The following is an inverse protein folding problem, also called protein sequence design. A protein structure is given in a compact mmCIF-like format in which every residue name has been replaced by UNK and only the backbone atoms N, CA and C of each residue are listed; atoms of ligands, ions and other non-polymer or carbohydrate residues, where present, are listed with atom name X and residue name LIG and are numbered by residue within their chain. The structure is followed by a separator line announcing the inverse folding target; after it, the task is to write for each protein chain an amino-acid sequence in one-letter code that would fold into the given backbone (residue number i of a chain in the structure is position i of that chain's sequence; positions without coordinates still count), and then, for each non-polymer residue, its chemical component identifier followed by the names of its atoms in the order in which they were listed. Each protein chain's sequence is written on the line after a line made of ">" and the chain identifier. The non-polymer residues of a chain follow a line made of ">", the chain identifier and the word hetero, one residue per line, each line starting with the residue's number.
data_IF_607545266307
#
_entry.id   IF_607545266307
#
_cell.length_a   1.000
_cell.length_b   1.000
_cell.length_c   1.000
_cell.angle_alpha   90.00
_cell.angle_beta   90.00
_cell.angle_gamma   90.00
#
_symmetry.space_group_name_H-M   'P 1'
#
loop_
_entity.id
_entity.type
_entity.pdbx_description
1 polymer ?
#
# COMPACT_ATOMS: atom_id res chain seq x y z
N UNK A 1 -79.30 -88.56 -2.41
CA UNK A 1 -79.19 -86.98 -2.66
C UNK A 1 -77.91 -87.59 -1.36
N UNK A 2 -76.46 -87.55 -2.01
CA UNK A 2 -75.14 -87.29 -1.09
C UNK A 2 -74.45 -85.75 -1.10
N UNK A 3 -74.26 -85.06 -0.27
CA UNK A 3 -74.02 -83.51 -0.70
C UNK A 3 -72.36 -83.51 -0.62
N UNK A 4 -71.94 -82.46 -1.23
CA UNK A 4 -70.84 -81.78 -1.97
C UNK A 4 -70.27 -81.29 -0.41
N UNK A 5 -70.58 -81.31 0.90
CA UNK A 5 -70.42 -80.98 1.85
C UNK A 5 -68.49 -80.09 1.84
N UNK A 6 -67.65 -81.19 1.47
CA UNK A 6 -66.14 -81.17 1.54
C UNK A 6 -65.82 -79.49 0.91
N UNK A 7 -66.52 -79.69 -0.20
CA UNK A 7 -65.94 -78.32 -1.43
C UNK A 7 -66.03 -77.27 -1.10
N UNK A 8 -67.18 -76.87 -0.21
CA UNK A 8 -67.96 -75.72 0.15
C UNK A 8 -67.42 -75.13 1.08
N UNK A 9 -66.80 -76.30 2.39
CA UNK A 9 -66.25 -76.02 3.33
C UNK A 9 -64.61 -75.19 2.94
N UNK A 10 -63.72 -76.47 2.34
CA UNK A 10 -63.24 -75.77 1.76
C UNK A 10 -62.81 -74.62 0.97
N UNK A 11 -63.66 -73.90 0.26
CA UNK A 11 -64.24 -72.31 -0.42
C UNK A 11 -64.02 -71.56 0.78
N UNK A 12 -65.20 -72.20 1.76
CA UNK A 12 -65.54 -71.01 3.11
C UNK A 12 -63.94 -71.25 3.53
N UNK A 13 -63.09 -71.95 4.06
CA UNK A 13 -61.69 -71.43 4.63
C UNK A 13 -60.48 -71.11 3.55
N UNK A 14 -60.87 -71.14 2.91
CA UNK A 14 -59.99 -70.20 2.03
C UNK A 14 -60.25 -68.49 1.72
N UNK A 15 -62.06 -68.55 1.91
CA UNK A 15 -62.36 -67.12 2.03
C UNK A 15 -61.97 -66.65 3.17
N UNK A 16 -62.16 -67.09 4.01
CA UNK A 16 -61.90 -66.56 5.86
C UNK A 16 -60.28 -66.19 5.69
N UNK A 17 -59.66 -66.95 5.27
CA UNK A 17 -57.68 -66.77 4.91
C UNK A 17 -57.94 -65.47 4.43
N UNK A 18 -57.93 -65.71 2.90
CA UNK A 18 -58.23 -64.12 2.00
C UNK A 18 -58.60 -63.41 2.95
N UNK A 19 -59.81 -63.06 3.65
CA UNK A 19 -60.05 -62.13 4.82
C UNK A 19 -59.34 -61.83 5.47
N UNK A 20 -58.58 -62.72 6.17
CA UNK A 20 -57.83 -62.87 7.51
C UNK A 20 -56.31 -61.61 6.94
N UNK A 21 -56.09 -62.31 5.93
CA UNK A 21 -55.16 -61.92 5.03
C UNK A 21 -55.03 -60.23 4.29
N UNK A 22 -56.35 -60.05 4.16
CA UNK A 22 -56.32 -58.37 3.31
C UNK A 22 -56.61 -57.55 4.60
N UNK A 23 -57.28 -58.34 6.07
CA UNK A 23 -57.34 -57.43 7.16
C UNK A 23 -56.14 -57.06 7.57
N UNK A 24 -55.12 -58.01 7.89
CA UNK A 24 -53.76 -58.11 7.94
C UNK A 24 -52.76 -56.62 7.39
N UNK A 25 -53.39 -56.93 6.36
CA UNK A 25 -52.69 -56.17 4.96
C UNK A 25 -53.07 -54.61 5.37
N UNK A 26 -54.29 -54.64 5.43
CA UNK A 26 -54.75 -53.25 6.01
C UNK A 26 -54.44 -52.73 7.35
N UNK A 27 -54.41 -53.49 8.27
CA UNK A 27 -53.77 -52.84 9.32
C UNK A 27 -52.14 -52.67 9.33
N UNK A 28 -51.39 -53.26 8.55
CA UNK A 28 -50.11 -52.77 8.26
C UNK A 28 -49.85 -51.55 7.47
N UNK A 29 -50.83 -51.49 6.45
CA UNK A 29 -50.86 -50.64 5.23
C UNK A 29 -51.77 -49.33 6.22
N UNK A 30 -52.61 -49.17 7.23
CA UNK A 30 -52.45 -48.38 8.26
C UNK A 30 -51.65 -47.67 9.27
N UNK A 31 -50.63 -48.42 9.51
CA UNK A 31 -49.14 -47.94 10.50
C UNK A 31 -48.29 -47.48 9.31
N UNK A 32 -48.08 -47.86 8.29
CA UNK A 32 -46.83 -47.32 7.38
C UNK A 32 -47.55 -45.81 6.54
N UNK A 33 -48.84 -45.69 6.05
CA UNK A 33 -49.20 -44.72 5.55
C UNK A 33 -49.18 -43.05 6.24
N UNK A 34 -49.52 -43.36 7.53
CA UNK A 34 -49.34 -42.01 8.59
C UNK A 34 -48.04 -41.86 8.41
N UNK A 35 -46.76 -42.41 8.66
CA UNK A 35 -45.64 -42.45 8.31
C UNK A 35 -44.87 -42.05 7.15
N UNK A 36 -45.27 -42.66 6.04
CA UNK A 36 -45.32 -42.10 4.66
C UNK A 36 -45.52 -41.25 4.37
N UNK A 37 -46.49 -40.48 4.85
CA UNK A 37 -47.13 -38.86 4.55
C UNK A 37 -46.29 -37.79 5.59
N UNK A 38 -45.68 -38.75 6.69
CA UNK A 38 -44.70 -37.56 7.33
C UNK A 38 -43.74 -37.23 6.69
N UNK A 39 -43.13 -38.25 6.37
CA UNK A 39 -41.74 -38.15 5.53
C UNK A 39 -42.08 -37.77 4.16
N UNK A 40 -43.05 -37.60 3.66
CA UNK A 40 -42.88 -37.05 2.27
C UNK A 40 -43.65 -35.35 2.68
N UNK A 41 -44.36 -35.04 3.64
CA UNK A 41 -44.14 -33.48 4.28
C UNK A 41 -42.99 -32.73 4.98
N UNK A 42 -42.17 -33.87 5.39
CA UNK A 42 -40.56 -33.76 5.38
C UNK A 42 -39.47 -33.49 4.48
N UNK A 43 -39.91 -33.69 3.45
CA UNK A 43 -39.36 -33.96 2.00
C UNK A 43 -40.02 -32.84 1.59
N UNK A 44 -40.75 -32.27 1.67
CA UNK A 44 -41.00 -31.29 0.94
C UNK A 44 -40.79 -30.01 1.54
N UNK A 45 -40.88 -30.24 2.90
CA UNK A 45 -40.39 -29.04 3.47
C UNK A 45 -38.68 -28.45 3.50
N UNK A 46 -37.86 -29.88 3.44
CA UNK A 46 -36.42 -29.74 3.08
C UNK A 46 -36.48 -29.11 1.72
N UNK A 47 -37.39 -30.09 0.52
CA UNK A 47 -36.86 -29.19 -0.48
C UNK A 47 -36.83 -27.57 -0.60
N UNK A 48 -38.29 -27.17 -0.17
CA UNK A 48 -38.33 -25.63 -0.08
C UNK A 48 -37.02 -24.81 0.80
N UNK A 49 -36.93 -25.54 1.96
CA UNK A 49 -35.53 -25.11 2.60
C UNK A 49 -34.67 -24.68 1.59
N UNK A 50 -33.73 -26.15 0.62
CA UNK A 50 -33.16 -25.99 -0.27
C UNK A 50 -33.32 -24.64 -1.27
N UNK A 51 -34.83 -24.82 -1.72
CA UNK A 51 -34.88 -23.85 -2.88
C UNK A 51 -34.42 -22.77 -2.50
N UNK A 52 -35.33 -22.38 -1.32
CA UNK A 52 -35.08 -21.06 -0.78
C UNK A 52 -33.60 -20.22 -0.42
N UNK A 53 -32.85 -21.31 0.49
CA UNK A 53 -31.69 -21.48 0.24
C UNK A 53 -30.59 -20.93 -0.94
N UNK A 54 -30.75 -22.06 -1.93
CA UNK A 54 -30.57 -21.44 -3.27
C UNK A 54 -30.49 -20.13 -4.19
N UNK A 55 -31.54 -19.58 -3.72
CA UNK A 55 -32.61 -18.52 -4.05
C UNK A 55 -31.78 -17.22 -3.34
N UNK A 56 -31.40 -17.52 -2.12
CA UNK A 56 -30.30 -16.54 -1.01
C UNK A 56 -29.38 -16.39 -1.85
N UNK A 57 -28.80 -17.49 -1.92
CA UNK A 57 -27.01 -17.25 -2.18
C UNK A 57 -27.21 -17.05 -3.34
N UNK A 58 -28.02 -16.96 -4.57
CA UNK A 58 -28.12 -16.26 -5.93
C UNK A 58 -27.91 -15.10 -6.05
N UNK A 59 -28.97 -14.47 -4.94
CA UNK A 59 -29.04 -13.11 -4.56
C UNK A 59 -28.15 -12.56 -4.05
N UNK A 60 -27.12 -13.48 -3.17
CA UNK A 60 -25.51 -13.01 -2.66
C UNK A 60 -24.48 -12.69 -3.58
N UNK A 61 -24.31 -13.87 -4.59
CA UNK A 61 -23.45 -13.80 -5.83
C UNK A 61 -24.10 -12.72 -6.56
N UNK A 62 -25.00 -12.50 -7.38
CA UNK A 62 -25.34 -11.00 -7.47
C UNK A 62 -24.85 -9.70 -7.09
N UNK A 63 -25.28 -9.83 -5.72
CA UNK A 63 -24.37 -8.41 -5.24
C UNK A 63 -23.16 -8.65 -4.88
N UNK A 64 -21.96 -9.57 -4.85
CA UNK A 64 -21.26 -9.66 -4.63
C UNK A 64 -20.61 -9.30 -6.11
N UNK A 65 -20.68 -9.77 -7.13
CA UNK A 65 -20.55 -9.34 -8.90
C UNK A 65 -20.76 -8.25 -9.08
N UNK A 66 -21.71 -7.06 -8.37
CA UNK A 66 -22.03 -5.89 -8.39
C UNK A 66 -20.92 -5.31 -7.81
N UNK A 67 -20.84 -5.59 -6.75
CA UNK A 67 -20.15 -4.94 -5.45
C UNK A 67 -18.59 -4.83 -6.40
N UNK A 68 -18.27 -6.21 -6.95
CA UNK A 68 -16.85 -6.10 -7.44
C UNK A 68 -16.58 -5.23 -8.64
N UNK A 69 -17.74 -5.17 -9.44
CA UNK A 69 -17.57 -4.33 -10.29
C UNK A 69 -17.44 -2.63 -10.15
N UNK A 70 -18.36 -2.73 -9.08
CA UNK A 70 -18.30 -1.64 -8.51
C UNK A 70 -16.82 -0.72 -7.95
N UNK A 71 -15.80 -1.59 -7.58
CA UNK A 71 -14.67 -1.79 -6.89
C UNK A 71 -13.73 -1.60 -8.29
N UNK A 72 -13.86 -1.91 -9.26
CA UNK A 72 -13.19 -2.51 -10.13
C UNK A 72 -13.52 -0.46 -10.94
N UNK A 73 -14.68 -0.75 -10.85
CA UNK A 73 -14.93 1.07 -11.55
C UNK A 73 -14.28 2.27 -10.87
N UNK A 74 -14.50 2.25 -9.38
CA UNK A 74 -13.78 2.87 -8.43
C UNK A 74 -12.09 2.86 -8.44
N UNK A 75 -11.53 1.62 -8.69
CA UNK A 75 -10.27 1.68 -8.76
C UNK A 75 -9.46 1.98 -10.09
N UNK A 76 -10.65 1.97 -11.29
CA UNK A 76 -10.15 2.78 -12.60
C UNK A 76 -10.09 4.35 -12.91
N UNK A 77 -11.64 4.77 -11.89
CA UNK A 77 -11.24 6.09 -11.42
C UNK A 77 -10.17 6.61 -10.87
N UNK A 78 -9.67 6.26 -9.42
CA UNK A 78 -9.16 6.33 -8.98
C UNK A 78 -7.18 6.74 -9.77
N UNK A 79 -7.41 5.63 -10.23
CA UNK A 79 -6.41 5.51 -11.29
C UNK A 79 -6.39 7.03 -12.25
N UNK A 80 -7.30 7.52 -12.69
CA UNK A 80 -7.33 8.49 -13.93
C UNK A 80 -7.20 9.71 -12.62
N UNK A 81 -7.91 9.86 -11.78
CA UNK A 81 -7.81 11.10 -10.50
C UNK A 81 -6.07 10.87 -10.21
N UNK A 82 -6.03 9.70 -9.74
CA UNK A 82 -3.97 9.35 -9.35
C UNK A 82 -3.05 10.25 -10.63
N UNK A 83 -3.09 9.64 -11.56
CA UNK A 83 -3.00 10.88 -12.97
C UNK A 83 -3.34 11.48 -13.28
N UNK A 84 -4.10 12.63 -13.01
CA UNK A 84 -3.97 14.06 -13.22
C UNK A 84 -3.23 15.08 -11.73
N UNK A 85 -3.36 13.98 -10.41
CA UNK A 85 -3.28 14.52 -9.79
C UNK A 85 -1.08 14.48 -9.64
N UNK A 86 -0.75 13.13 -10.05
CA UNK A 86 0.54 12.85 -10.04
C UNK A 86 1.64 14.12 -10.82
N UNK A 87 1.03 14.21 -12.26
CA UNK A 87 2.03 15.57 -12.95
C UNK A 87 2.15 17.17 -12.52
N UNK A 88 0.93 17.13 -12.04
CA UNK A 88 1.04 18.52 -11.32
C UNK A 88 1.59 19.20 -10.26
N UNK A 89 2.19 17.85 -9.69
CA UNK A 89 3.48 17.82 -8.13
C UNK A 89 4.42 17.40 -8.35
N UNK A 90 5.10 16.45 -8.97
CA UNK A 90 5.92 15.95 -9.81
C UNK A 90 7.09 16.88 -10.37
N UNK A 91 8.46 16.59 -10.42
CA UNK A 91 9.41 17.13 -11.49
C UNK A 91 9.59 16.29 -11.98
N UNK A 92 10.21 16.62 -13.63
CA UNK A 92 10.87 15.86 -14.49
C UNK A 92 12.31 16.27 -14.07
N UNK A 93 13.38 15.48 -13.77
CA UNK A 93 14.24 15.62 -13.45
C UNK A 93 15.05 14.41 -15.02
N UNK A 94 15.91 15.77 -15.78
CA UNK A 94 16.87 15.43 -16.72
C UNK A 94 17.77 14.56 -16.71
N UNK A 95 17.87 13.25 -17.73
CA UNK A 95 18.96 12.80 -17.55
C UNK A 95 20.19 13.64 -17.24
N UNK A 96 21.44 12.73 -16.95
CA UNK A 96 22.55 13.96 -16.49
C UNK A 96 23.43 13.20 -15.49
N UNK A 97 24.36 13.86 -15.68
CA UNK A 97 25.88 13.61 -14.78
C UNK A 97 26.13 14.38 -13.27
N UNK A 98 26.07 13.85 -12.22
CA UNK A 98 25.81 14.36 -10.98
C UNK A 98 27.58 13.62 -10.55
N UNK A 99 28.14 15.13 -10.02
CA UNK A 99 29.50 15.14 -9.18
C UNK A 99 28.53 14.06 -7.63
N UNK A 100 28.80 13.36 -7.17
CA UNK A 100 28.05 12.54 -6.25
C UNK A 100 29.18 12.63 -5.03
N UNK A 101 28.66 12.60 -3.89
CA UNK A 101 29.26 12.81 -2.66
C UNK A 101 30.47 14.18 -2.64
N UNK A 102 31.33 13.73 -1.97
CA UNK A 102 32.50 14.85 -1.41
C UNK A 102 33.28 14.60 -0.74
N UNK A 103 34.70 15.02 -1.09
CA UNK A 103 35.91 14.73 -0.36
C UNK A 103 36.14 15.48 0.53
N UNK A 104 36.00 16.71 0.47
CA UNK A 104 35.96 18.11 1.51
C UNK A 104 34.44 19.04 1.28
N UNK A 105 34.25 19.72 1.80
CA UNK A 105 34.13 19.24 3.83
C UNK A 105 33.53 18.09 3.33
N UNK A 106 33.45 17.08 4.30
CA UNK A 106 32.39 16.15 4.59
C UNK A 106 32.76 14.96 5.99
N UNK A 107 31.53 13.66 5.69
CA UNK A 107 32.11 12.54 6.64
C UNK A 107 32.73 11.81 5.72
N UNK A 108 33.40 10.74 6.22
CA UNK A 108 34.33 9.47 5.34
C UNK A 108 33.33 9.01 4.88
N UNK A 109 31.72 8.39 5.27
CA UNK A 109 30.84 7.73 4.24
C UNK A 109 30.20 8.60 3.00
N UNK A 110 30.42 9.63 2.83
CA UNK A 110 30.35 10.90 2.06
C UNK A 110 31.76 10.97 0.42
N UNK A 111 32.29 10.11 0.95
CA UNK A 111 33.77 9.87 0.58
C UNK A 111 34.27 8.53 -0.19
N UNK A 112 34.18 8.29 -1.52
CA UNK A 112 34.57 9.30 -2.55
C UNK A 112 33.71 10.35 -3.16
N UNK A 113 34.34 11.47 -3.69
CA UNK A 113 33.70 12.38 -4.72
C UNK A 113 33.55 11.68 -6.03
N UNK A 114 32.95 10.77 -7.08
CA UNK A 114 32.90 10.32 -8.30
C UNK A 114 31.61 10.81 -9.01
N UNK A 115 32.16 10.55 -10.47
CA UNK A 115 30.66 10.68 -11.19
C UNK A 115 30.06 9.88 -11.34
N UNK A 116 28.76 10.14 -11.79
CA UNK A 116 27.60 9.14 -12.13
C UNK A 116 26.83 9.59 -12.90
N UNK A 117 26.05 9.07 -14.15
CA UNK A 117 25.18 9.20 -14.87
C UNK A 117 23.79 8.94 -14.32
N UNK A 118 22.53 9.50 -14.20
CA UNK A 118 21.34 9.49 -13.50
C UNK A 118 20.39 9.74 -14.45
N UNK A 119 19.45 8.39 -14.48
CA UNK A 119 18.69 8.74 -16.07
C UNK A 119 17.56 9.63 -15.97
N UNK A 120 16.51 9.97 -16.94
CA UNK A 120 15.36 11.29 -16.74
C UNK A 120 14.58 10.22 -15.68
N UNK A 121 13.92 10.19 -14.79
CA UNK A 121 12.71 10.46 -14.08
C UNK A 121 12.26 11.85 -13.32
N UNK A 122 10.73 11.33 -13.05
CA UNK A 122 10.06 12.06 -11.81
C UNK A 122 10.39 12.15 -10.59
N UNK A 123 10.61 13.26 -9.67
CA UNK A 123 10.49 13.08 -8.56
C UNK A 123 9.35 14.35 -7.50
N UNK A 124 8.37 13.79 -6.39
CA UNK A 124 7.68 14.63 -5.97
C UNK A 124 8.40 15.72 -5.75
N UNK A 125 7.88 17.24 -6.14
CA UNK A 125 8.34 18.21 -5.92
C UNK A 125 7.97 18.66 -4.34
N UNK A 126 7.52 18.03 -3.23
CA UNK A 126 7.57 17.95 -1.96
C UNK A 126 7.64 16.85 -1.43
N UNK A 127 7.99 16.95 -0.14
CA UNK A 127 7.68 16.16 0.93
C UNK A 127 6.11 15.33 0.97
N UNK A 128 5.99 14.07 0.85
CA UNK A 128 4.56 13.60 1.34
C UNK A 128 4.24 14.04 2.91
N UNK A 129 2.42 14.84 2.41
CA UNK A 129 2.37 15.36 3.83
C UNK A 129 1.54 14.29 4.17
N UNK A 130 1.03 15.08 5.58
CA UNK A 130 0.17 14.13 6.34
C UNK A 130 -0.82 14.05 6.12
N UNK A 131 -1.68 14.92 5.42
CA UNK A 131 -2.93 14.89 4.46
C UNK A 131 -2.87 13.99 3.61
N UNK A 132 -1.79 13.86 2.61
CA UNK A 132 -1.86 12.51 1.52
C UNK A 132 -1.34 11.56 2.39
N UNK A 133 -0.63 11.03 3.07
CA UNK A 133 -0.85 9.85 4.10
C UNK A 133 -1.70 8.95 5.05
N UNK A 134 -2.48 10.45 5.01
CA UNK A 134 -3.90 9.84 5.90
C UNK A 134 -4.88 9.84 5.02
N UNK A 135 -4.72 9.83 4.21
CA UNK A 135 -6.16 8.97 2.92
C UNK A 135 -5.49 7.63 2.51
N UNK A 136 -3.62 7.31 2.57
CA UNK A 136 -3.59 6.43 2.61
C UNK A 136 -4.00 5.80 3.18
N UNK A 137 -3.76 5.70 4.67
CA UNK A 137 -4.10 4.83 5.94
C UNK A 137 -5.63 4.92 6.04
N UNK A 138 -6.45 5.89 5.59
CA UNK A 138 -8.03 5.41 5.58
C UNK A 138 -8.58 4.78 4.47
N UNK A 139 -8.21 4.71 3.35
CA UNK A 139 -8.21 3.87 1.71
C UNK A 139 -7.85 2.12 1.93
N UNK A 140 -6.61 2.21 2.55
CA UNK A 140 -5.68 1.40 2.43
C UNK A 140 -6.18 -0.13 3.86
N UNK A 141 -6.34 0.59 4.90
CA UNK A 141 -5.83 0.76 6.43
C UNK A 141 -5.03 0.28 7.50
N UNK A 142 -3.80 0.85 6.72
CA UNK A 142 -2.48 0.36 6.55
C UNK A 142 -2.44 1.05 7.87
N UNK A 143 -1.06 0.75 9.21
CA UNK A 143 -1.05 1.33 10.32
C UNK A 143 -0.70 2.73 9.91
N UNK A 144 -1.23 3.76 10.59
CA UNK A 144 -1.07 5.44 11.12
C UNK A 144 0.32 4.93 11.63
N UNK A 145 1.00 6.34 11.59
CA UNK A 145 1.96 6.84 12.55
C UNK A 145 1.76 6.82 14.12
N UNK A 146 2.81 6.62 14.81
CA UNK A 146 2.53 6.27 16.31
C UNK A 146 1.90 7.60 16.93
N UNK A 147 2.36 8.50 16.24
CA UNK A 147 1.96 9.91 17.27
C UNK A 147 0.46 10.25 16.87
N UNK A 148 -0.07 9.56 15.90
CA UNK A 148 -1.33 10.28 15.47
C UNK A 148 -2.86 9.67 16.33
N UNK A 149 -3.64 9.64 16.56
CA UNK A 149 -5.00 9.16 17.25
C UNK A 149 -6.24 9.07 16.39
N UNK A 150 -6.54 7.94 16.79
CA UNK A 150 -8.17 7.20 15.64
C UNK A 150 -7.92 7.49 14.07
N UNK A 151 -6.39 7.45 13.59
CA UNK A 151 -6.21 7.27 12.02
C UNK A 151 -6.06 8.62 11.51
N UNK A 152 -5.80 9.60 12.69
CA UNK A 152 -5.22 11.11 12.36
C UNK A 152 -4.45 11.87 12.86
N UNK A 153 -3.59 12.62 12.09
CA UNK A 153 -2.25 13.45 12.52
C UNK A 153 -3.65 14.65 13.80
N UNK A 154 -2.83 15.14 14.18
CA UNK A 154 -3.10 15.66 15.63
C UNK A 154 -3.91 16.74 15.90
N UNK A 155 -3.48 17.67 14.43
CA UNK A 155 -3.75 19.02 14.42
C UNK A 155 -3.95 19.54 13.05
N UNK A 156 -5.49 19.82 12.37
CA UNK A 156 -5.18 20.16 11.54
C UNK A 156 -4.65 20.86 10.86
N UNK A 157 -3.85 22.41 11.23
CA UNK A 157 -2.52 22.83 10.99
C UNK A 157 -1.57 22.00 10.10
N UNK A 158 -1.42 20.90 10.46
CA UNK A 158 -0.34 20.02 10.41
C UNK A 158 -0.32 19.04 8.54
N UNK A 159 -2.10 19.67 8.28
CA UNK A 159 -2.08 19.07 6.56
C UNK A 159 -1.10 19.34 5.88
N UNK A 160 -0.08 20.33 5.99
CA UNK A 160 0.62 20.30 5.15
C UNK A 160 2.00 20.42 5.69
N UNK A 161 2.26 20.03 6.70
CA UNK A 161 3.68 19.47 6.76
C UNK A 161 3.96 18.10 6.25
N UNK A 162 5.31 17.76 6.86
CA UNK A 162 5.95 16.05 6.36
C UNK A 162 4.83 15.24 6.83
N UNK A 163 5.02 13.71 6.67
CA UNK A 163 4.67 12.82 7.52
C UNK A 163 5.70 12.30 7.93
N UNK A 164 5.49 11.97 9.21
CA UNK A 164 7.42 11.56 10.08
C UNK A 164 6.43 10.08 11.09
N UNK A 165 7.72 9.66 11.24
CA UNK A 165 7.16 8.23 12.56
C UNK A 165 6.91 7.49 11.83
N UNK A 166 7.18 7.10 10.34
CA UNK A 166 7.01 6.14 9.03
C UNK A 166 8.20 5.69 8.84
N UNK A 167 8.49 4.07 8.85
CA UNK A 167 9.40 3.61 8.45
C UNK A 167 9.41 3.11 7.35
N UNK A 168 10.92 2.70 6.81
CA UNK A 168 11.39 2.85 5.23
C UNK A 168 10.32 2.05 4.84
N UNK A 169 9.53 0.60 5.22
CA UNK A 169 8.62 -0.10 4.68
C UNK A 169 6.99 0.85 4.76
N UNK A 170 6.95 1.59 5.72
CA UNK A 170 5.56 2.56 5.47
C UNK A 170 5.95 2.92 4.02
N UNK A 171 7.01 4.27 4.09
CA UNK A 171 7.26 4.83 2.94
C UNK A 171 7.15 4.20 1.85
N UNK A 172 7.81 3.28 1.53
CA UNK A 172 7.91 2.12 0.62
C UNK A 172 6.38 1.77 0.32
N UNK A 173 4.97 1.17 0.95
CA UNK A 173 4.28 0.49 0.82
C UNK A 173 3.30 1.67 0.49
N UNK A 174 3.73 3.03 0.66
CA UNK A 174 2.89 4.34 0.39
C UNK A 174 3.14 4.58 -1.25
N UNK A 175 4.48 5.05 -1.90
CA UNK A 175 4.79 5.32 -2.40
C UNK A 175 4.34 3.56 -3.80
N UNK A 176 4.20 2.55 -3.27
CA UNK A 176 3.47 1.70 -4.29
C UNK A 176 2.08 1.51 -4.48
N UNK A 177 1.52 1.84 -3.10
CA UNK A 177 0.06 2.46 -3.51
C UNK A 177 -0.34 3.60 -4.23
N UNK A 178 0.56 4.48 -4.53
CA UNK A 178 0.44 5.34 -5.30
C UNK A 178 1.26 5.56 -6.75
N UNK A 179 1.46 4.02 -6.89
CA UNK A 179 1.98 3.61 -8.59
C UNK A 179 3.21 4.49 -8.71
N UNK A 180 4.33 5.01 -7.65
CA UNK A 180 5.41 5.17 -7.58
C UNK A 180 6.30 4.46 -6.89
N UNK A 181 7.27 5.11 -7.21
CA UNK A 181 8.66 4.17 -5.97
C UNK A 181 9.45 4.80 -4.54
N UNK A 182 10.09 5.09 -3.69
CA UNK A 182 11.80 5.83 -3.25
C UNK A 182 12.20 6.08 -4.25
N UNK A 183 12.64 7.43 -4.42
CA UNK A 183 14.00 7.76 -4.97
C UNK A 183 15.13 6.46 -4.99
N UNK A 184 16.30 6.60 -5.22
CA UNK A 184 17.94 6.29 -5.46
C UNK A 184 18.42 6.87 -4.50
N UNK A 185 19.76 7.07 -3.91
CA UNK A 185 20.07 7.53 -3.22
C UNK A 185 20.97 8.77 -3.99
N UNK A 186 21.03 8.57 -5.08
CA UNK A 186 21.73 9.24 -6.10
C UNK A 186 20.60 10.47 -6.72
N UNK A 187 19.60 9.81 -7.60
CA UNK A 187 18.33 10.55 -7.80
C UNK A 187 18.11 11.48 -7.05
N UNK A 188 17.73 11.28 -5.74
CA UNK A 188 17.59 12.27 -4.62
C UNK A 188 19.05 13.25 -4.86
N UNK A 189 20.06 13.15 -4.65
CA UNK A 189 21.13 13.90 -4.37
C UNK A 189 21.30 14.28 -5.78
N UNK A 190 20.52 13.91 -7.23
CA UNK A 190 20.44 14.93 -8.27
C UNK A 190 20.09 15.77 -8.36
N UNK A 191 18.19 15.56 -7.64
CA UNK A 191 17.33 16.40 -7.85
C UNK A 191 17.78 17.76 -6.61
N UNK A 192 18.54 17.45 -5.87
CA UNK A 192 18.98 18.45 -4.90
C UNK A 192 19.65 19.12 -5.17
N UNK A 193 20.66 18.94 -5.99
CA UNK A 193 22.21 19.63 -6.54
C UNK A 193 22.39 19.58 -7.92
N UNK A 194 21.59 19.39 -8.74
CA UNK A 194 21.48 19.22 -9.84
C UNK A 194 22.87 18.53 -10.86
N UNK A 195 24.28 19.59 -10.53
CA UNK A 195 25.57 18.68 -11.31
C UNK A 195 26.13 18.60 -10.13
N UNK A 196 25.87 18.53 -8.93
CA UNK A 196 26.33 18.30 -8.02
C UNK A 196 27.70 19.25 -7.37
N UNK A 197 27.87 20.16 -7.71
CA UNK A 197 28.89 21.43 -7.63
C UNK A 197 28.51 22.03 -5.81
N UNK A 198 27.44 22.14 -5.24
CA UNK A 198 26.79 22.71 -4.34
C UNK A 198 26.56 21.90 -3.01
N UNK A 199 26.66 22.49 -2.06
CA UNK A 199 26.47 21.10 -1.11
C UNK A 199 25.21 21.19 -0.46
N UNK A 200 24.40 22.42 -0.70
CA UNK A 200 23.22 22.45 -0.57
C UNK A 200 22.20 22.66 -1.67
N UNK A 201 20.87 22.61 -1.80
CA UNK A 201 19.66 22.54 -2.60
C UNK A 201 19.82 24.19 -3.61
N UNK A 202 20.05 24.95 -2.67
CA UNK A 202 19.89 26.65 -3.27
C UNK A 202 21.57 26.74 -3.61
N UNK A 203 21.18 28.28 -4.10
CA UNK A 203 22.98 28.87 -4.52
C UNK A 203 23.19 30.01 -3.37
N UNK A 204 24.23 30.43 -2.96
CA UNK A 204 24.48 31.53 -2.29
C UNK A 204 24.61 30.54 -1.00
N UNK A 205 24.43 31.67 0.38
CA UNK A 205 25.19 31.40 1.51
C UNK A 205 23.81 31.12 2.48
N UNK A 206 23.56 29.77 3.18
CA UNK A 206 23.09 29.35 3.87
C UNK A 206 22.71 29.89 5.11
N UNK A 207 21.24 30.27 4.86
CA UNK A 207 21.03 31.41 6.33
C UNK A 207 19.27 30.59 6.70
N UNK A 208 18.01 31.01 7.51
CA UNK A 208 17.51 30.52 8.46
C UNK A 208 16.35 30.14 7.31
N UNK A 209 16.40 31.53 6.51
CA UNK A 209 15.49 31.37 5.29
C UNK A 209 15.21 30.45 4.50
N UNK A 210 16.15 29.73 4.29
CA UNK A 210 16.22 28.61 3.20
C UNK A 210 15.69 27.37 3.78
N UNK A 211 15.94 27.13 5.37
CA UNK A 211 15.28 25.31 5.32
C UNK A 211 15.20 25.46 6.40
N UNK A 212 14.56 24.19 7.19
CA UNK A 212 14.71 24.30 8.45
C UNK A 212 15.08 23.39 9.04
N UNK A 213 16.43 23.85 10.07
CA UNK A 213 17.86 23.46 10.52
C UNK A 213 17.69 23.92 12.23
N UNK A 214 18.33 23.43 12.91
CA UNK A 214 19.21 23.95 14.02
C UNK A 214 17.55 24.68 14.36
N UNK A 215 16.12 24.39 14.83
CA UNK A 215 14.82 24.63 14.98
C UNK A 215 15.23 24.36 16.32
N UNK A 216 15.13 25.47 17.08
CA UNK A 216 14.64 25.13 18.65
C UNK A 216 13.06 24.66 19.25
N UNK A 217 12.33 25.14 17.77
CA UNK A 217 10.52 24.78 18.14
C UNK A 217 10.82 23.01 18.20
N UNK A 218 11.65 22.70 17.83
CA UNK A 218 11.48 21.21 17.54
C UNK A 218 10.67 20.32 16.50
N UNK A 219 10.02 20.79 15.61
CA UNK A 219 9.21 20.60 14.92
C UNK A 219 9.71 20.87 13.34
N UNK A 220 8.61 20.04 12.59
CA UNK A 220 8.43 20.63 10.99
C UNK A 220 7.51 21.52 10.63
N UNK A 221 7.67 21.65 9.37
CA UNK A 221 7.05 23.31 8.86
C UNK A 221 6.54 22.72 7.26
N UNK A 222 5.69 23.63 6.91
CA UNK A 222 4.57 23.47 5.58
C UNK A 222 5.93 22.78 5.07
N UNK A 223 5.54 22.22 4.08
CA UNK A 223 6.73 21.47 2.36
C UNK A 223 7.11 23.08 1.44
N UNK A 224 6.18 23.82 1.73
CA UNK A 224 6.26 24.62 0.64
C UNK A 224 6.81 26.42 1.71
N UNK A 225 7.26 26.11 2.75
CA UNK A 225 7.24 27.19 3.33
C UNK A 225 8.81 27.81 3.06
N UNK A 226 9.73 27.29 2.25
CA UNK A 226 11.01 27.86 2.17
C UNK A 226 11.73 27.72 0.43
N UNK A 227 10.67 28.98 0.05
CA UNK A 227 10.83 29.08 -1.64
C UNK A 227 12.27 29.42 -2.05
N UNK A 228 13.31 30.01 -1.10
CA UNK A 228 14.45 30.45 -1.23
C UNK A 228 15.75 28.98 -1.23
N UNK A 229 14.65 28.10 -0.57
CA UNK A 229 15.38 26.78 -0.57
C UNK A 229 15.66 25.79 -1.79
N UNK A 230 14.58 26.06 -2.60
CA UNK A 230 14.38 25.35 -4.09
C UNK A 230 15.73 25.05 -4.19
N UNK A 231 15.43 23.79 -5.14
CA UNK A 231 16.97 23.02 -5.82
C UNK A 231 16.78 23.99 -7.25
N UNK A 232 18.19 24.09 -7.97
CA UNK A 232 18.22 24.10 -9.21
C UNK A 232 17.37 23.82 -10.45
N UNK A 233 16.56 22.70 -9.69
CA UNK A 233 15.50 21.54 -10.45
C UNK A 233 14.21 21.96 -9.75
N UNK A 234 13.96 22.47 -9.09
CA UNK A 234 13.19 23.11 -8.37
C UNK A 234 12.55 22.19 -7.25
N UNK A 235 13.34 21.26 -6.66
CA UNK A 235 12.71 20.59 -5.63
C UNK A 235 12.87 21.14 -3.95
N UNK A 236 11.67 20.94 -3.68
CA UNK A 236 11.64 21.51 -2.22
C UNK A 236 12.25 21.15 -1.04
N UNK A 237 12.81 21.55 0.38
CA UNK A 237 13.23 21.19 1.51
C UNK A 237 14.12 19.67 1.35
N UNK A 238 15.01 19.73 0.07
CA UNK A 238 15.92 19.20 -0.23
C UNK A 238 16.98 19.34 0.59
N UNK A 239 17.29 19.99 2.14
CA UNK A 239 17.52 20.28 2.83
C UNK A 239 17.39 20.75 3.77
N UNK A 240 17.32 20.15 5.17
CA UNK A 240 16.42 20.10 6.78
C UNK A 240 14.54 19.81 6.39
N UNK A 241 13.69 20.11 7.28
CA UNK A 241 12.69 19.65 7.62
C UNK A 241 12.50 18.63 7.52
N UNK A 242 12.53 17.98 7.53
CA UNK A 242 12.85 16.09 7.64
C UNK A 242 14.05 14.98 6.92
N UNK A 243 14.48 14.36 7.52
CA UNK A 243 15.52 13.73 6.82
C UNK A 243 14.32 12.47 5.78
N UNK A 244 14.64 12.25 4.86
CA UNK A 244 14.23 11.28 3.46
C UNK A 244 14.50 9.86 3.22
N UNK A 245 13.98 9.06 3.63
CA UNK A 245 13.46 7.87 3.06
C UNK A 245 14.38 7.10 1.63
N UNK A 246 15.62 6.58 1.09
CA UNK A 246 15.41 6.22 -0.11
C UNK A 246 16.07 4.98 -0.48
N UNK A 247 15.63 4.30 -1.59
CA UNK A 247 15.47 3.06 -1.65
C UNK A 247 16.39 2.11 -1.20
N UNK A 248 17.71 2.89 -1.32
CA UNK A 248 18.95 2.16 -1.10
C UNK A 248 19.53 1.72 0.28
N UNK A 249 20.36 0.30 0.36
CA UNK A 249 20.44 -0.28 1.40
C UNK A 249 21.97 1.07 1.94
N UNK A 250 22.47 1.13 2.68
CA UNK A 250 23.33 1.84 3.64
C UNK A 250 24.92 0.82 3.46
N UNK A 251 25.80 1.56 2.74
CA UNK A 251 26.98 1.35 2.75
C UNK A 251 27.97 2.52 3.07
N UNK A 252 28.95 2.49 3.57
CA UNK A 252 29.73 3.77 4.12
C UNK A 252 30.51 3.58 3.40
N UNK A 253 31.32 3.00 2.34
CA UNK A 253 31.98 2.78 1.47
C UNK A 253 32.05 2.39 -0.06
N UNK A 254 30.14 2.59 -0.09
CA UNK A 254 29.47 1.96 -1.54
C UNK A 254 30.10 3.14 -2.38
N UNK A 255 30.50 4.24 -2.35
CA UNK A 255 31.22 5.45 -3.46
C UNK A 255 32.37 4.97 -3.56
N UNK A 256 32.82 3.84 -2.91
CA UNK A 256 34.37 3.46 -3.59
C UNK A 256 33.95 2.76 -4.84
N UNK A 257 32.86 1.96 -5.12
CA UNK A 257 32.76 0.68 -5.62
C UNK A 257 31.27 1.25 -6.42
N UNK A 258 31.15 2.36 -6.15
CA UNK A 258 29.63 2.94 -7.26
C UNK A 258 29.62 2.66 -8.55
N UNK A 259 28.45 2.29 -9.32
CA UNK A 259 28.83 1.87 -11.16
C UNK A 259 28.56 3.54 -11.37
N UNK A 260 28.98 3.75 -12.54
CA UNK A 260 29.12 4.62 -13.29
C UNK A 260 27.52 5.04 -13.18
N UNK A 261 26.90 4.23 -13.95
CA UNK A 261 25.58 4.14 -14.85
C UNK A 261 24.46 4.19 -13.48
N UNK A 262 23.39 5.27 -12.83
CA UNK A 262 22.33 4.92 -12.59
C UNK A 262 22.39 4.04 -11.34
N UNK A 263 23.59 4.52 -10.08
CA UNK A 263 23.53 3.44 -9.12
C UNK A 263 22.40 3.11 -8.16
N UNK A 264 22.15 2.29 -7.40
CA UNK A 264 21.07 1.67 -6.61
C UNK A 264 21.80 1.63 -5.19
N UNK A 265 22.01 1.27 -5.00
CA UNK A 265 23.24 1.19 -3.77
C UNK A 265 23.95 -0.31 -3.77
N UNK A 266 24.47 -0.89 -2.68
CA UNK A 266 24.61 -2.24 -2.72
C UNK A 266 23.51 -3.49 -2.61
N UNK A 267 23.22 -4.68 -3.43
CA UNK A 267 22.13 -5.32 -3.48
C UNK A 267 21.51 -5.68 -1.73
N UNK A 268 22.19 -5.50 -0.94
CA UNK A 268 21.57 -5.53 0.56
C UNK A 268 22.72 -4.52 1.73
N UNK A 269 21.88 -5.10 2.60
CA UNK A 269 22.39 -4.03 3.84
C UNK A 269 21.61 -4.65 5.65
N UNK A 270 22.22 -3.95 6.53
CA UNK A 270 21.14 -3.99 7.72
C UNK A 270 20.44 -2.84 7.77
N UNK A 271 20.44 -1.59 6.88
CA UNK A 271 20.26 -0.27 7.47
C UNK A 271 19.91 0.13 5.89
N UNK A 272 18.95 1.13 6.01
CA UNK A 272 18.54 2.13 4.73
C UNK A 272 19.39 3.25 4.89
N UNK A 273 19.44 4.23 3.29
CA UNK A 273 19.81 5.35 3.15
C UNK A 273 18.72 6.18 3.60
N UNK A 274 18.68 7.35 4.23
CA UNK A 274 18.18 8.82 4.36
C UNK A 274 18.82 9.57 4.13
N UNK A 275 18.12 11.09 3.63
CA UNK A 275 18.92 12.03 3.15
C UNK A 275 18.53 13.48 3.52
N UNK A 276 19.02 14.70 3.46
CA UNK A 276 18.55 15.57 3.84
C UNK A 276 18.68 16.44 4.97
N UNK A 277 18.81 15.74 6.12
CA UNK A 277 18.51 15.66 7.56
C UNK A 277 17.18 16.59 7.46
N UNK A 278 17.11 16.09 9.42
CA UNK A 278 15.97 16.57 9.89
C UNK A 278 15.77 18.22 10.65
N UNK A 279 14.80 18.74 10.97
CA UNK A 279 14.74 19.87 11.36
C UNK A 279 15.45 20.67 13.05
N UNK A 280 15.85 19.44 13.52
CA UNK A 280 16.71 19.29 14.62
C UNK A 280 18.42 19.29 14.18
N UNK A 281 18.97 19.16 13.03
CA UNK A 281 20.53 19.02 12.67
C UNK A 281 20.98 20.11 12.69
N UNK A 282 22.15 20.51 12.27
CA UNK A 282 22.90 21.36 12.70
C UNK A 282 23.27 21.19 10.65
N UNK A 283 23.92 22.64 10.11
CA UNK A 283 23.90 22.78 9.17
C UNK A 283 25.00 21.58 8.07
N UNK A 284 25.73 20.96 9.16
CA UNK A 284 26.48 20.02 8.65
C UNK A 284 26.05 18.90 8.03
N UNK A 285 24.92 18.51 9.03
CA UNK A 285 23.69 17.27 8.53
C UNK A 285 22.93 17.33 7.81
N UNK A 286 22.36 18.89 7.64
CA UNK A 286 21.73 19.06 7.06
C UNK A 286 22.01 19.33 5.04
N UNK A 287 23.15 19.24 4.76
CA UNK A 287 23.52 19.19 3.64
C UNK A 287 23.26 18.04 2.50
N UNK A 288 23.00 18.66 1.47
CA UNK A 288 22.40 17.68 -0.01
C UNK A 288 23.28 16.30 0.14
N UNK A 289 24.65 16.42 0.25
CA UNK A 289 25.54 15.62 0.49
C UNK A 289 25.36 14.72 1.51
N UNK A 290 24.87 15.21 2.47
CA UNK A 290 24.97 14.23 3.68
C UNK A 290 24.10 13.18 3.67
N UNK A 291 25.16 11.83 4.52
CA UNK A 291 24.32 10.43 4.37
C UNK A 291 24.04 10.17 6.08
N UNK A 292 22.93 9.89 5.60
CA UNK A 292 22.62 9.04 7.23
C UNK A 292 21.76 7.92 6.73
N UNK A 293 21.80 7.11 7.98
CA UNK A 293 21.53 5.47 7.99
C UNK A 293 20.52 5.39 9.40
N UNK A 294 19.45 4.42 8.92
CA UNK A 294 18.73 4.43 10.53
C UNK A 294 18.13 2.16 9.71
N UNK A 295 18.04 1.80 11.08
CA UNK A 295 17.00 0.14 10.04
C UNK A 295 15.61 0.25 9.71
N UNK A 296 15.16 -0.27 8.89
CA UNK A 296 14.27 -0.57 7.91
C UNK A 296 12.73 -0.19 8.77
N UNK A 297 12.55 -0.54 10.06
CA UNK A 297 12.06 -0.37 10.83
C UNK A 297 11.75 0.76 12.09
N UNK A 298 12.94 1.50 11.40
CA UNK A 298 12.97 3.01 12.61
C UNK A 298 12.02 4.02 12.05
N UNK A 299 11.06 3.87 13.32
CA UNK A 299 10.35 5.27 12.46
C UNK A 299 10.34 6.76 13.73
N UNK A 300 11.21 7.56 13.17
CA UNK A 300 11.55 8.55 13.82
C UNK A 300 10.99 9.80 13.56
N UNK A 301 10.53 10.76 14.48
CA UNK A 301 10.22 12.46 14.39
C UNK A 301 10.51 13.23 13.79
N UNK A 302 11.55 12.90 12.99
CA UNK A 302 12.23 13.32 12.06
C UNK A 302 12.79 12.98 10.77
N UNK A 303 12.08 11.48 10.44
CA UNK A 303 12.30 10.66 9.12
C UNK A 303 11.08 10.98 8.67
N UNK A 304 10.68 11.03 6.91
CA UNK A 304 10.01 10.98 5.96
C UNK A 304 9.97 10.75 4.87
N UNK A 305 9.53 10.89 3.70
CA UNK A 305 9.70 10.73 2.49
C UNK A 305 9.43 11.13 1.38
N UNK A 306 9.90 11.37 0.07
CA UNK A 306 9.19 11.71 -0.83
C UNK A 306 9.35 10.45 -1.59
N UNK A 307 8.19 10.62 -3.03
CA UNK A 307 7.94 9.59 -4.24
C UNK A 307 8.92 9.84 -4.86
N UNK A 308 9.54 9.04 -6.56
CA UNK A 308 9.72 8.73 -7.82
C UNK A 308 9.50 8.12 -8.34
N UNK A 309 9.44 8.59 -9.94
CA UNK A 309 8.52 7.61 -10.80
C UNK A 309 9.59 7.31 -11.75
N UNK A 310 10.02 6.28 -12.80
CA UNK A 310 10.66 6.08 -13.98
C UNK A 310 10.02 7.08 -14.75
N UNK A 311 10.81 7.38 -15.84
CA UNK A 311 10.37 8.09 -17.08
C UNK A 311 9.70 6.86 -17.84
N UNK A 312 8.64 6.56 -18.07
CA UNK A 312 7.96 5.72 -19.54
C UNK A 312 8.77 6.14 -20.76
N UNK A 313 9.65 5.29 -21.34
CA UNK A 313 10.05 5.64 -22.71
C UNK A 313 8.87 5.20 -23.38
N UNK A 314 8.09 5.87 -23.63
CA UNK A 314 7.23 5.51 -25.23
C UNK A 314 8.28 5.23 -26.36
N UNK A 315 8.15 4.09 -26.55
CA UNK A 315 8.78 3.02 -27.81
C UNK A 315 8.22 3.68 -28.89
N UNK A 316 8.64 5.26 -29.89
CA UNK A 316 7.75 5.44 -30.50
C UNK A 316 8.32 4.01 -32.18
N UNK A 317 6.85 3.13 -31.86
CA UNK A 317 6.69 2.02 -33.36
C UNK A 317 6.53 3.10 -34.31
#
# INVERSE_FOLDING_TARGET
>A
MTGDWPVALGILVVGVIWIQIFVDYRRKLGKIMPTVSQVSTRRNEITKEIDDGATALQSITGKMASSRKELDDLEERRIELQLQLNPLEMLMIPAGRLRMGTNTPGRENENPEHLVSVKAYYIDKYEVTNLQYKEFVQVTGHRSPSHWRNNTFPDARLADHPVVNVSWDDAKTYCDWVCKRLPSEAEWERAALDDGRNEYSWRGSSNADNANFDNPDGKTTPVDRYPNGKSGLGAWDMCGNVSEWVADWYDSKYYQTSPESDPKGPDGGHQKCHRGGGYHENRMGVRAKSRHMAMSSVSNDYIGFRCALDESLEEED
#
